data_IF_710701299541
#
_entry.id   IF_710701299541
#
_cell.length_a   1.000
_cell.length_b   1.000
_cell.length_c   1.000
_cell.angle_alpha   90.00
_cell.angle_beta   90.00
_cell.angle_gamma   90.00
#
_symmetry.space_group_name_H-M   'P 1'
#
loop_
_entity.id
_entity.type
_entity.pdbx_description
1 polymer ?
#
# COMPACT_ATOMS: atom_id res chain seq x y z
N UNK A 1 -8.60 -23.75 15.80
CA UNK A 1 -9.75 -22.76 16.08
C UNK A 1 -9.28 -21.82 15.03
N UNK A 2 -9.77 -21.57 13.99
CA UNK A 2 -9.92 -20.51 13.07
C UNK A 2 -10.08 -19.31 13.27
N UNK A 3 -9.20 -18.66 13.51
CA UNK A 3 -8.92 -17.30 14.68
C UNK A 3 -10.15 -16.21 13.31
N UNK A 4 -10.86 -15.44 13.92
CA UNK A 4 -11.59 -14.33 12.77
C UNK A 4 -10.69 -13.73 12.60
N UNK A 5 -10.36 -13.13 11.29
CA UNK A 5 -9.42 -12.28 10.84
C UNK A 5 -9.58 -10.71 11.57
N UNK A 6 -7.90 -10.05 11.79
CA UNK A 6 -8.56 -8.96 12.44
C UNK A 6 -9.31 -7.95 12.29
N UNK A 7 -9.96 -6.84 12.56
CA UNK A 7 -10.76 -5.96 12.47
C UNK A 7 -10.17 -4.93 11.29
N UNK A 8 -10.92 -4.82 10.30
CA UNK A 8 -10.23 -3.61 9.16
C UNK A 8 -9.13 -2.01 9.18
N UNK A 9 -9.70 -2.29 10.11
CA UNK A 9 -9.05 -1.01 10.94
C UNK A 9 -7.61 -0.75 11.83
N UNK A 10 -7.67 -2.14 12.48
CA UNK A 10 -6.41 -2.78 13.11
C UNK A 10 -5.77 -3.52 12.01
N UNK A 11 -6.58 -4.41 11.12
CA UNK A 11 -5.63 -4.69 10.14
C UNK A 11 -4.57 -3.39 9.45
N UNK A 12 -5.33 -2.34 9.20
CA UNK A 12 -4.69 -1.01 8.60
C UNK A 12 -3.43 -0.34 9.50
N UNK A 13 -4.04 -0.38 10.77
CA UNK A 13 -2.73 0.02 12.01
C UNK A 13 -1.45 -1.05 11.65
N UNK A 14 -1.77 -2.29 11.60
CA UNK A 14 -0.41 -3.22 11.67
C UNK A 14 0.03 -2.84 10.25
N UNK A 15 -0.18 -2.88 9.23
CA UNK A 15 0.14 -3.02 8.11
C UNK A 15 1.21 -1.27 8.03
N UNK A 16 0.41 -0.35 8.57
CA UNK A 16 1.10 1.02 9.02
C UNK A 16 2.46 0.93 10.09
N UNK A 17 2.31 -0.25 10.75
CA UNK A 17 3.44 -0.73 11.86
C UNK A 17 4.84 -1.48 10.90
N UNK A 18 3.95 -2.37 10.02
CA UNK A 18 5.27 -2.75 8.93
C UNK A 18 6.10 -2.37 7.98
N UNK A 19 5.26 -0.92 7.18
CA UNK A 19 5.46 -0.50 6.33
C UNK A 19 6.46 0.61 6.89
N UNK A 20 6.16 0.96 7.98
CA UNK A 20 7.15 1.74 8.70
C UNK A 20 8.98 1.36 9.15
N UNK A 21 9.02 -0.14 9.29
CA UNK A 21 10.06 -1.24 9.55
C UNK A 21 10.71 -0.94 8.21
N UNK A 22 9.96 -1.01 7.33
CA UNK A 22 10.49 -1.13 5.27
C UNK A 22 10.96 0.62 5.27
N UNK A 23 11.17 1.29 6.30
CA UNK A 23 11.12 2.67 5.89
C UNK A 23 10.17 3.05 5.02
N UNK A 24 8.95 3.35 4.97
CA UNK A 24 7.96 3.37 4.47
C UNK A 24 7.08 4.05 5.26
N UNK A 25 6.71 5.34 4.85
CA UNK A 25 5.93 6.18 5.61
C UNK A 25 4.38 6.20 4.77
N UNK A 26 3.52 5.84 5.78
CA UNK A 26 2.19 6.13 5.13
C UNK A 26 0.95 6.46 5.89
N UNK A 27 -0.44 6.27 5.63
CA UNK A 27 -1.03 7.29 5.99
C UNK A 27 -2.67 6.57 6.00
N UNK A 28 -3.81 6.14 7.04
CA UNK A 28 -4.69 5.62 7.39
C UNK A 28 -5.77 6.99 7.01
N UNK A 29 -6.50 6.63 5.75
CA UNK A 29 -8.12 7.44 5.83
C UNK A 29 -9.00 6.18 5.73
N UNK A 30 -10.03 6.98 6.20
CA UNK A 30 -11.35 5.99 7.38
C UNK A 30 -12.72 6.54 6.81
N UNK A 31 -12.74 7.73 6.09
CA UNK A 31 -13.78 8.03 5.76
C UNK A 31 -14.42 7.56 4.17
N UNK A 32 -14.13 6.20 3.93
CA UNK A 32 -15.00 5.96 2.68
C UNK A 32 -15.42 4.01 2.98
N UNK A 33 -15.61 4.57 4.17
CA UNK A 33 -16.01 3.02 5.07
C UNK A 33 -15.30 1.43 4.68
N UNK A 34 -14.12 1.56 4.43
CA UNK A 34 -13.23 0.85 5.20
C UNK A 34 -12.11 1.43 4.69
N UNK A 35 -11.27 1.18 5.92
CA UNK A 35 -9.60 1.42 6.33
C UNK A 35 -8.60 1.33 4.74
N UNK A 36 -8.13 2.78 4.39
CA UNK A 36 -7.05 2.41 3.25
C UNK A 36 -5.86 3.60 3.66
N UNK A 37 -4.63 2.66 3.28
CA UNK A 37 -3.51 2.77 3.54
C UNK A 37 -2.97 3.80 2.26
N UNK A 38 -2.76 4.86 2.41
CA UNK A 38 -2.39 5.57 1.22
C UNK A 38 -1.28 5.37 1.46
N UNK A 39 -0.13 4.80 0.82
CA UNK A 39 1.72 5.04 0.40
C UNK A 39 2.29 5.89 -0.17
N UNK A 40 1.81 6.06 -1.62
CA UNK A 40 2.31 7.10 -2.91
C UNK A 40 1.49 6.74 -3.51
N UNK A 41 1.41 8.26 -4.19
CA UNK A 41 0.63 8.10 -5.79
C UNK A 41 0.91 7.01 -6.85
N UNK A 42 -0.46 6.39 -6.84
CA UNK A 42 -1.08 5.20 -7.61
C UNK A 42 -0.76 3.78 -6.91
N UNK A 43 -0.67 3.87 -5.55
CA UNK A 43 0.01 2.86 -4.43
C UNK A 43 -1.08 3.10 -3.56
N UNK A 44 -2.11 2.97 -3.14
CA UNK A 44 -3.15 2.88 -2.07
C UNK A 44 -3.77 1.07 -1.91
N UNK A 45 -3.64 1.01 -0.41
CA UNK A 45 -3.84 -0.45 0.27
C UNK A 45 -5.36 -0.28 0.84
N UNK A 46 -6.43 -1.19 0.20
CA UNK A 46 -7.59 -1.32 0.58
C UNK A 46 -7.51 -2.38 1.49
N UNK A 47 -8.15 -2.54 2.84
CA UNK A 47 -7.76 -3.53 3.94
C UNK A 47 -9.40 -4.29 4.19
N UNK A 48 -9.62 -4.99 3.06
CA UNK A 48 -11.45 -5.83 3.41
C UNK A 48 -10.81 -7.21 3.07
N UNK A 49 -12.18 -7.66 4.07
CA UNK A 49 -12.71 -9.14 4.38
C UNK A 49 -11.37 -10.17 4.50
N UNK A 50 -10.20 -9.56 5.02
CA UNK A 50 -9.63 -10.08 6.03
C UNK A 50 -8.45 -10.03 4.85
N UNK A 51 -8.23 -8.96 4.14
CA UNK A 51 -7.06 -8.88 2.52
C UNK A 51 -6.86 -7.63 2.67
N UNK A 52 -5.15 -7.72 2.91
CA UNK A 52 -4.75 -5.99 1.94
C UNK A 52 -4.85 -6.38 0.82
N UNK A 53 -5.20 -5.60 0.00
CA UNK A 53 -5.44 -5.55 -1.64
C UNK A 53 -4.93 -3.91 -2.35
N UNK A 54 -3.97 -4.59 -3.29
CA UNK A 54 -3.91 -2.83 -4.08
C UNK A 54 -3.75 -3.47 -5.27
N UNK A 55 -3.18 -2.01 -6.03
CA UNK A 55 -3.53 -2.16 -7.61
C UNK A 55 -2.16 -2.24 -8.16
N UNK A 56 -2.30 -3.28 -8.87
CA UNK A 56 -0.77 -4.01 -9.58
C UNK A 56 -0.65 -3.25 -11.24
N UNK A 57 -1.35 -3.07 -11.48
CA UNK A 57 -1.25 -2.29 -12.91
C UNK A 57 -2.93 -2.24 -13.50
N UNK A 58 -3.13 -1.85 -15.08
CA UNK A 58 -3.97 -1.74 -15.75
C UNK A 58 -3.92 -3.17 -16.73
N UNK A 59 -4.99 -3.24 -17.10
CA UNK A 59 -4.73 -4.33 -18.15
C UNK A 59 -5.82 -3.97 -19.88
N UNK A 60 -5.05 -3.31 -20.23
CA UNK A 60 -6.10 -3.11 -22.30
C UNK A 60 -6.57 -3.97 -22.54
N UNK A 61 -6.43 -5.23 -22.36
CA UNK A 61 -6.94 -5.89 -23.29
C UNK A 61 -8.58 -5.96 -22.40
N UNK A 62 -8.64 -6.00 -21.20
CA UNK A 62 -9.79 -6.08 -20.20
C UNK A 62 -10.90 -5.31 -19.90
N UNK A 63 -9.77 -3.59 -20.33
CA UNK A 63 -10.12 -2.24 -19.65
C UNK A 63 -10.52 -2.36 -18.43
N UNK A 64 -9.68 -3.17 -17.31
CA UNK A 64 -9.78 -3.28 -15.90
C UNK A 64 -8.55 -3.29 -15.17
N UNK A 65 -8.74 -2.54 -14.24
CA UNK A 65 -7.17 -2.83 -12.93
C UNK A 65 -7.43 -3.92 -12.72
N UNK A 66 -5.52 -4.68 -12.64
CA UNK A 66 -5.37 -5.24 -11.96
C UNK A 66 -4.84 -5.71 -10.67
N UNK A 67 -5.46 -6.36 -9.58
CA UNK A 67 -5.46 -6.18 -8.03
C UNK A 67 -4.23 -7.39 -7.64
N UNK A 68 -3.45 -6.92 -6.80
CA UNK A 68 -2.94 -7.91 -5.72
C UNK A 68 -3.89 -7.98 -4.29
N UNK A 69 -3.13 -9.51 -3.85
CA UNK A 69 -3.70 -9.37 -2.37
C UNK A 69 -3.28 -9.90 -1.53
N UNK A 70 -2.49 -9.93 -0.14
CA UNK A 70 -2.30 -10.79 0.98
C UNK A 70 -3.24 -10.70 2.14
N UNK A 71 -3.03 -12.10 2.83
CA UNK A 71 -4.15 -12.30 4.41
C UNK A 71 -3.64 -10.69 5.28
N UNK A 72 -4.47 -10.27 6.32
CA UNK A 72 -4.51 -9.78 7.29
C UNK A 72 -3.62 -10.79 8.57
N UNK A 73 -3.24 -11.74 8.60
CA UNK A 73 -2.39 -12.41 9.22
C UNK A 73 -1.19 -13.07 9.45
N UNK A 74 -0.93 -11.70 8.00
CA UNK A 74 0.68 -11.77 7.36
C UNK A 74 0.89 -10.39 7.19
N UNK A 75 0.80 -9.50 8.38
CA UNK A 75 1.07 -7.85 7.70
C UNK A 75 2.33 -7.39 7.32
N UNK A 76 3.32 -8.21 8.05
CA UNK A 76 5.15 -7.61 7.61
C UNK A 76 5.27 -8.65 6.49
N UNK A 77 4.72 -9.91 5.53
CA UNK A 77 4.53 -10.23 4.37
C UNK A 77 4.04 -9.70 3.30
N UNK A 78 3.06 -8.21 3.47
CA UNK A 78 1.89 -7.53 3.19
C UNK A 78 2.54 -6.23 2.81
N UNK A 79 3.16 -5.71 3.80
CA UNK A 79 4.29 -4.61 3.88
C UNK A 79 5.26 -4.76 2.51
N UNK A 80 6.32 -5.90 3.11
CA UNK A 80 7.33 -5.80 2.21
C UNK A 80 6.85 -6.11 0.73
N UNK A 81 5.82 -6.87 0.37
CA UNK A 81 5.19 -7.17 -1.16
C UNK A 81 4.83 -5.36 -1.70
N UNK A 82 4.44 -4.81 -0.79
CA UNK A 82 3.95 -3.34 -1.25
C UNK A 82 5.20 -2.18 -0.86
N UNK A 83 6.41 -2.78 -0.05
CA UNK A 83 7.06 -1.95 -0.34
C UNK A 83 8.50 -2.10 -2.01
N UNK A 84 8.34 -3.36 -2.20
CA UNK A 84 8.90 -3.83 -3.55
C UNK A 84 7.97 -2.98 -4.68
N UNK A 85 6.44 -3.09 -4.76
CA UNK A 85 6.14 -1.93 -5.48
C UNK A 85 6.23 -0.68 -4.95
N UNK A 86 6.39 -0.06 -3.77
CA UNK A 86 6.42 1.07 -4.26
C UNK A 86 7.76 1.24 -4.91
N UNK A 87 8.55 0.62 -4.54
CA UNK A 87 9.89 0.84 -5.17
C UNK A 87 10.37 0.60 -6.78
N UNK A 88 9.24 -0.21 -6.80
CA UNK A 88 8.68 -0.19 -8.38
C UNK A 88 8.31 0.99 -9.12
N UNK A 89 7.15 1.91 -8.43
CA UNK A 89 6.74 2.65 -8.86
C UNK A 89 7.83 4.40 -8.75
N UNK A 90 8.25 4.01 -7.32
CA UNK A 90 9.15 4.98 -7.57
C UNK A 90 10.30 5.28 -8.56
N UNK A 91 10.86 4.05 -9.20
CA UNK A 91 12.07 3.58 -10.21
C UNK A 91 11.14 4.19 -12.14
N UNK A 92 9.49 4.05 -12.10
CA UNK A 92 9.11 4.56 -13.14
C UNK A 92 8.72 5.85 -13.17
N UNK A 93 8.17 6.08 -12.07
CA UNK A 93 8.00 7.74 -12.08
C UNK A 93 9.04 8.58 -10.96
N UNK A 94 9.85 8.83 -11.60
CA UNK A 94 11.11 9.73 -10.91
C UNK A 94 10.36 10.93 -10.67
N UNK A 95 10.60 11.50 -9.40
CA UNK A 95 10.89 12.97 -8.99
C UNK A 95 10.47 14.21 -10.26
N UNK A 96 9.36 14.48 -10.32
CA UNK A 96 9.74 16.13 -11.27
C UNK A 96 11.08 16.59 -10.73
N UNK A 97 11.67 16.93 -11.87
CA UNK A 97 13.55 17.63 -11.35
C UNK A 97 13.11 19.30 -10.18
N UNK A 98 11.55 19.66 -11.40
CA UNK A 98 11.59 20.96 -9.67
C UNK A 98 11.75 20.38 -8.18
N UNK A 99 11.07 19.09 -8.32
CA UNK A 99 11.25 18.93 -6.87
C UNK A 99 12.70 18.46 -6.72
N UNK A 100 13.12 17.56 -7.43
CA UNK A 100 14.70 16.29 -7.15
C UNK A 100 15.51 18.05 -6.59
N UNK A 101 15.68 18.78 -7.00
CA UNK A 101 16.69 19.99 -7.31
C UNK A 101 16.25 20.69 -5.85
N UNK A 102 15.23 20.85 -5.29
CA UNK A 102 14.67 21.60 -3.98
C UNK A 102 14.86 20.65 -2.79
N UNK A 103 15.28 19.27 -2.74
CA UNK A 103 15.34 18.04 -2.09
C UNK A 103 17.28 18.17 -2.27
N UNK A 104 17.81 18.66 -2.70
CA UNK A 104 19.68 18.78 -3.04
C UNK A 104 20.16 20.13 -2.61
N UNK A 105 19.00 20.89 -1.65
CA UNK A 105 19.64 21.80 -1.44
C UNK A 105 18.80 22.06 0.26
N UNK A 106 19.06 20.57 0.85
CA UNK A 106 18.89 20.92 2.22
C UNK A 106 19.83 19.69 2.91
#
# INVERSE_FOLDING_TARGET
MNALPPHPLAAAQQLIAALSEEGITADVHRDYGTPMVSVWVGLIVWCADGTYWWRTGWNPRRHRAIYAGHPFTQPTRAAHRVALRYTELRMSHPLSSLIAGAQSCL
#
